data_IF_006682188301
#
_entry.id   IF_006682188301
#
_cell.length_a   1.000
_cell.length_b   1.000
_cell.length_c   1.000
_cell.angle_alpha   90.00
_cell.angle_beta   90.00
_cell.angle_gamma   90.00
#
_symmetry.space_group_name_H-M   'P 1'
#
loop_
_entity.id
_entity.type
_entity.pdbx_description
1 polymer ?
#
# COMPACT_ATOMS: atom_id res chain seq x y z
N UNK A 1 20.40 27.63 1.39
CA UNK A 1 19.29 28.71 0.65
C UNK A 1 19.46 30.20 1.37
N UNK A 2 19.30 31.52 0.55
CA UNK A 2 19.17 32.61 2.09
C UNK A 2 17.68 32.04 2.80
N UNK A 3 18.06 32.49 4.30
CA UNK A 3 17.20 32.49 5.04
C UNK A 3 15.62 33.29 4.34
N UNK A 4 15.78 34.32 3.72
CA UNK A 4 14.47 34.98 3.16
C UNK A 4 14.05 34.50 2.04
N UNK A 5 14.16 33.85 1.52
CA UNK A 5 13.30 32.57 0.75
C UNK A 5 12.28 31.56 1.00
N UNK A 6 13.19 31.57 2.06
CA UNK A 6 12.80 29.98 3.08
C UNK A 6 11.46 30.51 4.03
N UNK A 7 11.75 31.35 4.70
CA UNK A 7 10.66 32.35 5.55
C UNK A 7 9.92 32.71 4.63
N UNK A 8 9.86 33.14 3.77
CA UNK A 8 8.94 34.51 2.69
C UNK A 8 7.66 32.80 2.24
N UNK A 9 8.19 31.83 1.77
CA UNK A 9 7.48 30.55 1.06
C UNK A 9 6.84 29.57 2.95
N UNK A 10 7.37 29.76 3.96
CA UNK A 10 6.80 29.25 5.40
C UNK A 10 5.89 30.13 5.22
N UNK A 11 5.59 31.72 5.26
CA UNK A 11 4.97 32.37 5.70
C UNK A 11 3.56 32.61 4.71
N UNK A 12 3.94 32.47 3.47
CA UNK A 12 3.02 31.81 2.19
C UNK A 12 1.58 31.25 2.44
N UNK A 13 2.86 29.81 2.90
CA UNK A 13 2.16 28.71 3.51
C UNK A 13 1.04 28.58 4.89
N UNK A 14 1.48 29.66 5.66
CA UNK A 14 1.27 29.84 6.83
C UNK A 14 -0.17 30.68 6.78
N UNK A 15 -0.03 31.94 5.62
CA UNK A 15 -1.34 32.70 5.68
C UNK A 15 -2.19 31.73 4.89
N UNK A 16 -2.26 31.27 3.59
CA UNK A 16 -2.89 30.11 3.05
C UNK A 16 -3.50 28.89 4.20
N UNK A 17 -2.53 28.54 5.07
CA UNK A 17 -3.27 27.95 5.74
C UNK A 17 -4.45 28.31 7.08
N UNK A 18 -4.19 30.02 7.40
CA UNK A 18 -4.61 30.21 8.75
C UNK A 18 -6.07 30.81 8.11
N UNK A 19 -6.35 31.43 6.90
CA UNK A 19 -6.93 31.65 5.66
C UNK A 19 -8.00 30.52 5.32
N UNK A 20 -7.78 29.61 5.78
CA UNK A 20 -8.73 28.17 5.21
C UNK A 20 -9.02 27.94 6.53
N UNK A 21 -8.55 27.87 7.55
CA UNK A 21 -9.03 27.64 9.00
C UNK A 21 -9.12 28.73 9.90
N UNK A 22 -10.16 29.77 9.09
CA UNK A 22 -10.90 30.81 10.00
C UNK A 22 -9.49 31.55 11.37
N UNK A 23 -8.38 31.79 10.51
CA UNK A 23 -7.34 32.65 11.45
C UNK A 23 -6.35 31.39 11.85
N UNK A 24 -6.33 30.39 11.99
CA UNK A 24 -5.92 29.56 12.70
C UNK A 24 -4.60 28.70 11.99
N UNK A 25 -3.74 28.79 11.82
CA UNK A 25 -2.35 27.84 10.94
C UNK A 25 -1.99 26.70 11.72
N UNK A 26 -2.01 25.79 11.59
CA UNK A 26 -1.72 24.38 11.79
C UNK A 26 -0.42 23.94 11.61
N UNK A 27 1.09 23.95 12.31
CA UNK A 27 1.93 24.13 11.83
C UNK A 27 2.38 22.51 11.20
N UNK A 28 1.41 21.59 11.28
CA UNK A 28 1.94 20.21 11.02
C UNK A 28 1.57 20.06 9.68
N UNK A 29 0.77 20.60 8.92
CA UNK A 29 -0.19 20.89 7.47
C UNK A 29 0.71 22.48 6.90
N UNK A 30 1.47 22.62 7.62
CA UNK A 30 2.12 24.18 6.78
C UNK A 30 3.40 23.21 6.58
N UNK A 31 4.06 22.54 7.85
CA UNK A 31 5.20 21.86 7.97
C UNK A 31 5.30 20.88 6.74
N UNK A 32 4.47 20.08 6.36
CA UNK A 32 3.93 18.85 4.86
C UNK A 32 4.49 19.88 3.77
N UNK A 33 4.11 21.20 3.31
CA UNK A 33 4.23 21.64 2.34
C UNK A 33 5.77 22.04 2.16
N UNK A 34 6.06 22.23 3.03
CA UNK A 34 7.70 23.69 3.20
C UNK A 34 8.50 22.12 3.10
N UNK A 35 8.29 20.68 3.82
CA UNK A 35 9.44 19.82 3.24
C UNK A 35 9.45 19.03 2.14
N UNK A 36 8.00 19.17 1.04
CA UNK A 36 7.56 18.99 -0.19
C UNK A 36 8.28 19.84 -0.96
N UNK A 37 8.36 21.05 -1.04
CA UNK A 37 8.81 21.73 -1.61
C UNK A 37 10.65 22.15 -1.72
N UNK A 38 11.32 21.53 0.09
CA UNK A 38 12.32 21.94 0.40
C UNK A 38 13.07 21.23 1.05
N UNK A 39 13.26 19.78 -0.09
CA UNK A 39 13.62 18.30 0.11
C UNK A 39 14.91 18.05 0.70
N UNK A 40 16.00 18.95 0.41
CA UNK A 40 17.39 18.70 0.51
C UNK A 40 17.58 19.69 1.54
N UNK A 41 16.83 20.42 2.17
CA UNK A 41 17.53 21.24 3.50
C UNK A 41 17.33 20.27 4.65
N UNK A 42 17.59 20.77 5.95
CA UNK A 42 17.68 20.67 7.34
C UNK A 42 16.63 20.47 7.96
N UNK A 43 16.30 19.14 8.38
CA UNK A 43 14.51 19.30 8.66
C UNK A 43 14.65 19.74 9.55
N UNK A 44 15.06 19.97 10.84
CA UNK A 44 15.13 20.31 12.09
C UNK A 44 15.16 21.79 12.23
N UNK A 45 15.76 22.51 11.11
CA UNK A 45 15.82 23.92 11.03
C UNK A 45 14.24 24.22 10.36
N UNK A 46 13.54 23.76 9.28
CA UNK A 46 12.19 23.42 8.81
C UNK A 46 11.57 23.07 9.64
N UNK A 47 11.73 22.53 10.89
CA UNK A 47 10.94 22.50 11.68
C UNK A 47 10.61 23.59 12.81
N UNK A 48 11.95 24.51 13.28
CA UNK A 48 11.89 25.06 13.52
C UNK A 48 11.61 26.82 13.32
N UNK A 49 12.12 26.88 12.32
CA UNK A 49 11.33 27.58 11.81
C UNK A 49 9.80 28.10 11.29
N UNK A 50 9.26 26.96 11.07
CA UNK A 50 7.89 26.77 10.49
C UNK A 50 7.14 26.76 11.71
N UNK A 51 7.22 26.46 12.72
CA UNK A 51 6.77 26.84 14.30
C UNK A 51 6.90 28.41 14.41
N UNK A 52 7.97 28.69 14.63
CA UNK A 52 8.46 30.19 14.61
C UNK A 52 7.32 30.90 13.88
N UNK A 53 7.26 31.10 12.48
CA UNK A 53 6.54 31.73 11.48
C UNK A 53 5.10 31.15 11.66
N UNK A 54 4.80 30.24 11.93
CA UNK A 54 3.07 29.61 12.14
C UNK A 54 2.74 30.67 13.65
N UNK A 55 3.51 30.22 14.61
CA UNK A 55 3.00 31.31 16.03
C UNK A 55 2.72 32.62 15.44
N UNK A 56 3.81 33.05 14.98
CA UNK A 56 3.61 34.88 14.29
C UNK A 56 2.35 34.77 13.63
N UNK A 57 2.04 34.37 12.62
CA UNK A 57 1.02 34.42 11.94
C UNK A 57 -0.63 34.01 12.63
N UNK A 58 -0.49 33.71 13.94
CA UNK A 58 -1.26 32.97 14.73
C UNK A 58 -1.72 33.68 15.51
N UNK A 59 -1.04 35.12 15.75
CA UNK A 59 -1.05 35.96 16.56
C UNK A 59 -1.82 37.14 15.93
N UNK A 60 -1.65 37.54 14.69
CA UNK A 60 -2.21 38.13 13.94
C UNK A 60 -4.00 38.40 13.87
N UNK A 61 -4.72 38.99 13.71
CA UNK A 61 -6.09 39.08 13.33
C UNK A 61 -6.35 38.29 12.20
N UNK A 62 -7.73 37.72 11.62
CA UNK A 62 -8.29 37.84 10.20
C UNK A 62 -8.27 38.27 9.42
N UNK A 63 -8.05 39.82 9.91
CA UNK A 63 -8.40 40.89 9.03
C UNK A 63 -6.97 41.41 8.51
N UNK A 64 -5.57 41.52 9.74
CA UNK A 64 -4.28 41.47 9.22
C UNK A 64 -4.03 40.05 8.51
N UNK A 65 -4.50 38.93 8.58
CA UNK A 65 -3.96 38.10 7.60
C UNK A 65 -4.25 38.19 6.41
N UNK A 66 -5.81 38.65 6.27
CA UNK A 66 -6.15 39.28 4.97
C UNK A 66 -5.20 40.25 3.87
N UNK A 67 -5.14 40.98 5.23
CA UNK A 67 -4.44 42.37 4.49
C UNK A 67 -3.34 41.95 4.21
N UNK A 68 -2.39 41.12 4.84
CA UNK A 68 -1.15 40.47 4.49
C UNK A 68 -0.95 39.77 3.34
N UNK A 69 -1.97 39.09 2.91
CA UNK A 69 -2.67 38.15 1.83
C UNK A 69 -2.42 39.05 1.22
N UNK A 70 -3.60 40.09 0.94
CA UNK A 70 -3.43 40.85 -0.39
C UNK A 70 -2.11 41.45 -0.99
N UNK A 71 -1.39 42.06 -0.17
CA UNK A 71 -0.40 42.61 -0.71
C UNK A 71 0.51 42.06 -0.77
N UNK A 72 0.99 40.91 -0.43
CA UNK A 72 2.25 39.90 -0.60
C UNK A 72 2.02 38.94 -1.30
N UNK A 73 1.05 38.33 -1.44
CA UNK A 73 0.51 36.95 -1.91
C UNK A 73 -1.19 37.00 -2.33
N UNK A 74 -1.33 37.77 -3.78
CA UNK A 74 -2.78 37.99 -4.13
C UNK A 74 -3.49 37.01 -4.81
N UNK A 75 -2.18 35.94 -5.40
CA UNK A 75 -2.89 34.15 -5.30
C UNK A 75 -3.58 33.83 -4.27
N UNK A 76 -3.07 33.73 -3.01
CA UNK A 76 -4.04 33.49 -2.21
C UNK A 76 -5.16 33.71 -2.01
N UNK A 77 -6.04 34.17 -2.43
CA UNK A 77 -7.40 35.14 -2.41
C UNK A 77 -7.86 34.67 -3.93
N UNK A 78 -7.42 34.50 -4.72
CA UNK A 78 -7.84 33.91 -6.07
C UNK A 78 -8.56 32.80 -5.71
N UNK A 79 -9.93 32.38 -6.20
CA UNK A 79 -10.79 31.09 -6.18
C UNK A 79 -10.02 30.22 -7.11
N UNK A 80 -9.60 29.26 -6.77
CA UNK A 80 -8.94 28.35 -7.34
C UNK A 80 -10.57 28.13 -8.08
N UNK A 81 -10.99 27.86 -9.16
CA UNK A 81 -11.89 27.01 -9.88
C UNK A 81 -11.04 25.77 -9.63
N UNK A 82 -11.63 24.61 -9.17
CA UNK A 82 -11.39 23.33 -9.21
C UNK A 82 -11.70 22.92 -10.43
N UNK A 83 -10.99 22.87 -11.41
CA UNK A 83 -11.16 22.30 -12.51
C UNK A 83 -11.87 20.81 -11.79
N UNK A 84 -13.02 20.01 -12.16
CA UNK A 84 -13.46 19.43 -12.44
C UNK A 84 -12.82 18.12 -13.21
N UNK A 85 -11.66 17.64 -12.66
CA UNK A 85 -10.89 16.60 -14.21
C UNK A 85 -11.83 15.95 -13.69
N UNK A 86 -12.24 15.59 -15.36
CA UNK A 86 -12.98 14.20 -15.25
C UNK A 86 -12.19 13.19 -15.03
N UNK A 87 -12.76 12.45 -13.91
CA UNK A 87 -12.14 11.64 -12.87
C UNK A 87 -12.16 10.08 -14.39
N UNK A 88 -11.60 10.20 -15.12
CA UNK A 88 -11.32 9.26 -16.02
C UNK A 88 -10.49 8.18 -16.05
N UNK A 89 -11.16 6.36 -16.28
CA UNK A 89 -10.53 5.12 -16.09
C UNK A 89 -9.43 5.12 -16.69
N UNK A 90 -7.73 5.62 -16.66
CA UNK A 90 -6.71 5.26 -17.12
C UNK A 90 -6.84 3.93 -18.18
N UNK A 91 -5.97 4.12 -19.11
CA UNK A 91 -6.06 3.16 -20.41
C UNK A 91 -4.89 2.38 -19.58
N UNK A 92 -5.08 1.12 -19.56
CA UNK A 92 -4.13 -0.27 -19.07
C UNK A 92 -2.82 -0.43 -20.24
N UNK A 93 -1.75 0.04 -19.96
CA UNK A 93 -0.61 -0.25 -20.92
C UNK A 93 -0.83 -1.86 -21.44
N UNK A 94 -0.39 -1.58 -22.85
CA UNK A 94 -0.04 -3.19 -23.52
C UNK A 94 -0.84 -4.24 -23.36
N UNK A 95 -2.17 -3.71 -23.64
CA UNK A 95 -3.21 -4.71 -23.28
C UNK A 95 -3.55 -4.95 -25.27
N UNK A 96 -3.15 -6.12 -25.41
CA UNK A 96 -3.02 -6.98 -26.70
C UNK A 96 -4.36 -8.07 -26.41
N UNK A 97 -4.79 -8.69 -25.69
CA UNK A 97 -6.11 -9.64 -25.62
C UNK A 97 -6.98 -8.96 -24.69
N UNK A 98 -8.47 -9.62 -24.63
CA UNK A 98 -9.28 -9.57 -23.61
C UNK A 98 -8.84 -9.77 -22.20
N UNK A 99 -8.87 -8.79 -21.11
CA UNK A 99 -8.40 -8.43 -19.61
C UNK A 99 -8.56 -9.72 -18.93
N UNK A 100 -8.25 -10.13 -17.81
CA UNK A 100 -8.77 -11.15 -17.12
C UNK A 100 -8.28 -10.50 -15.65
N UNK A 101 -9.20 -10.13 -15.02
CA UNK A 101 -9.23 -9.43 -13.52
C UNK A 101 -9.27 -10.48 -12.20
N UNK A 102 -8.52 -10.45 -11.23
CA UNK A 102 -8.82 -11.15 -10.00
C UNK A 102 -9.30 -10.32 -8.91
N UNK A 103 -10.21 -10.41 -8.23
CA UNK A 103 -10.63 -9.69 -6.46
C UNK A 103 -10.67 -11.42 -5.79
N UNK A 104 -9.65 -10.89 -5.20
CA UNK A 104 -9.50 -12.34 -3.70
C UNK A 104 -9.18 -11.60 -2.36
N UNK A 105 -10.33 -11.87 -1.84
CA UNK A 105 -11.03 -11.35 -0.57
C UNK A 105 -10.39 -12.73 0.55
N UNK A 106 -9.45 -12.06 1.44
CA UNK A 106 -9.99 -12.87 2.40
C UNK A 106 -11.15 -13.12 3.29
N UNK A 107 -11.66 -14.57 3.53
CA UNK A 107 -12.56 -14.79 3.39
C UNK A 107 -13.26 -14.35 5.47
N UNK A 108 -12.81 -13.19 5.86
CA UNK A 108 -12.61 -13.42 7.46
C UNK A 108 -13.89 -12.40 7.64
N UNK A 109 -14.84 -12.41 7.20
CA UNK A 109 -16.39 -11.76 7.56
C UNK A 109 -16.78 -11.25 5.86
N UNK A 110 -17.75 -9.65 6.19
CA UNK A 110 -18.65 -9.15 5.20
C UNK A 110 -17.39 -8.45 4.44
N UNK A 111 -17.71 -7.56 2.92
CA UNK A 111 -17.08 -6.90 2.81
C UNK A 111 -17.10 -5.10 3.19
N UNK A 112 -16.40 -4.84 3.80
CA UNK A 112 -16.27 -3.42 4.01
C UNK A 112 -15.53 -2.77 2.90
N UNK A 113 -16.07 -0.97 3.02
CA UNK A 113 -15.79 0.16 1.88
C UNK A 113 -14.18 -0.09 1.62
N UNK A 114 -13.50 -0.64 2.00
CA UNK A 114 -11.97 -0.66 2.11
C UNK A 114 -12.08 -1.84 0.85
N UNK A 115 -12.73 -2.65 1.25
CA UNK A 115 -12.80 -4.36 -0.38
C UNK A 115 -13.64 -2.91 -1.36
N UNK A 116 -14.41 -2.21 -1.25
CA UNK A 116 -15.67 -2.14 -2.29
C UNK A 116 -14.34 -1.63 -3.75
N UNK A 117 -13.52 -0.88 -2.90
CA UNK A 117 -12.75 0.12 -3.95
C UNK A 117 -12.04 -0.72 -5.27
N UNK A 118 -11.30 -1.82 -4.42
CA UNK A 118 -10.44 -2.76 -5.39
C UNK A 118 -11.19 -3.07 -6.11
N UNK A 119 -12.62 -3.67 -6.14
CA UNK A 119 -13.54 -4.77 -6.55
C UNK A 119 -14.30 -3.69 -7.26
N UNK A 120 -15.02 -2.23 -7.13
CA UNK A 120 -15.38 -1.45 -8.09
C UNK A 120 -14.11 -1.51 -9.06
N UNK A 121 -12.87 -0.98 -9.12
CA UNK A 121 -12.04 -0.86 -9.93
C UNK A 121 -11.93 -1.73 -10.98
N UNK A 122 -11.55 -3.23 -10.78
CA UNK A 122 -11.56 -4.33 -11.46
C UNK A 122 -13.02 -4.61 -12.49
N UNK A 123 -13.78 -4.22 -11.84
CA UNK A 123 -15.25 -4.48 -12.49
C UNK A 123 -15.74 -3.36 -13.85
N UNK A 124 -14.86 -1.73 -13.67
CA UNK A 124 -14.52 -1.03 -14.22
C UNK A 124 -13.83 -1.08 -15.54
N UNK A 125 -12.28 -1.47 -14.92
CA UNK A 125 -11.40 -2.04 -16.15
C UNK A 125 -11.78 -3.51 -16.98
N UNK A 126 -12.92 -4.48 -16.24
CA UNK A 126 -13.76 -5.75 -17.34
C UNK A 126 -14.34 -5.19 -17.65
N UNK A 127 -15.52 -4.10 -17.62
CA UNK A 127 -16.41 -3.36 -18.22
C UNK A 127 -15.87 -2.31 -19.76
N UNK A 128 -14.46 -1.82 -19.33
CA UNK A 128 -13.88 -1.40 -20.09
C UNK A 128 -13.50 -1.72 -20.96
N UNK A 129 -12.94 -2.90 -20.92
CA UNK A 129 -11.41 -4.11 -22.17
C UNK A 129 -12.91 -5.03 -22.56
N UNK A 130 -14.65 -5.18 -21.88
CA UNK A 130 -15.11 -6.89 -22.03
C UNK A 130 -14.39 -7.66 -21.75
N UNK A 131 -13.66 -7.80 -20.21
CA UNK A 131 -12.51 -8.43 -20.04
C UNK A 131 -13.83 -9.50 -19.01
N UNK A 132 -12.91 -10.30 -18.15
CA UNK A 132 -13.51 -11.18 -17.17
C UNK A 132 -13.03 -10.54 -15.56
N UNK A 133 -13.74 -10.75 -14.85
CA UNK A 133 -13.32 -10.74 -13.48
C UNK A 133 -13.56 -12.46 -12.59
N UNK A 134 -12.82 -12.44 -12.20
CA UNK A 134 -12.29 -13.88 -11.21
C UNK A 134 -12.66 -13.21 -9.80
N UNK A 135 -13.91 -14.21 -9.45
CA UNK A 135 -13.55 -13.84 -7.61
C UNK A 135 -12.74 -15.24 -7.18
N UNK A 136 -11.85 -14.95 -6.39
CA UNK A 136 -10.89 -15.95 -5.86
C UNK A 136 -10.87 -15.78 -4.08
N UNK A 137 -11.47 -17.08 -2.97
CA UNK A 137 -11.47 -16.75 -2.08
C UNK A 137 -9.68 -16.89 -1.55
N UNK A 138 -9.28 -16.18 -1.42
CA UNK A 138 -8.03 -16.51 -0.33
C UNK A 138 -8.11 -16.75 0.91
N UNK A 139 -8.23 -18.16 1.19
CA UNK A 139 -8.53 -18.96 2.17
C UNK A 139 -7.31 -19.98 2.87
N UNK A 140 -6.41 -19.90 2.48
CA UNK A 140 -5.47 -20.78 2.56
C UNK A 140 -4.16 -19.77 3.68
N UNK A 141 -4.54 -18.91 4.25
CA UNK A 141 -3.74 -17.97 5.03
C UNK A 141 -4.81 -17.91 6.42
N UNK A 142 -4.42 -18.59 7.11
CA UNK A 142 -4.73 -18.56 8.65
C UNK A 142 -3.51 -17.95 9.79
N UNK A 143 -4.03 -17.29 10.91
CA UNK A 143 -2.98 -16.41 12.00
C UNK A 143 -4.11 -16.59 12.65
N UNK A 144 -3.21 -16.70 14.01
CA UNK A 144 -4.16 -16.63 15.05
C UNK A 144 -4.80 -14.61 15.05
N UNK A 145 -4.34 -14.06 14.51
CA UNK A 145 -4.93 -13.12 14.45
C UNK A 145 -6.32 -12.94 13.41
N UNK A 146 -6.22 -13.65 12.42
CA UNK A 146 -7.38 -13.88 11.03
C UNK A 146 -7.51 -15.19 11.30
N UNK A 147 -8.80 -15.45 11.60
CA UNK A 147 -9.63 -16.14 11.46
C UNK A 147 -10.86 -16.73 10.20
N UNK A 148 -11.05 -17.28 9.28
CA UNK A 148 -11.75 -17.40 8.20
C UNK A 148 -13.11 -17.77 8.97
N UNK A 149 -13.63 -17.07 8.70
CA UNK A 149 -14.93 -17.13 9.04
C UNK A 149 -16.38 -17.66 7.76
N UNK A 150 -16.91 -18.94 8.36
CA UNK A 150 -17.71 -19.27 7.71
C UNK A 150 -19.14 -18.92 6.63
N UNK A 151 -19.19 -18.17 7.20
CA UNK A 151 -20.17 -16.66 7.03
C UNK A 151 -19.76 -15.70 5.48
N UNK A 152 -18.44 -15.55 5.89
CA UNK A 152 -17.67 -15.17 4.64
C UNK A 152 -18.11 -15.27 3.51
N UNK A 153 -18.06 -17.18 3.16
CA UNK A 153 -18.02 -17.18 1.92
C UNK A 153 -19.70 -16.97 1.38
N UNK A 154 -20.57 -16.46 1.90
CA UNK A 154 -21.98 -16.20 1.59
C UNK A 154 -21.63 -14.45 1.13
N UNK A 155 -21.42 -13.87 2.62
CA UNK A 155 -20.99 -12.63 2.89
C UNK A 155 -20.51 -11.46 1.43
N UNK A 156 -19.58 -12.57 1.20
CA UNK A 156 -18.59 -12.04 0.03
C UNK A 156 -19.54 -11.70 -1.44
N UNK A 157 -20.23 -12.75 -1.59
CA UNK A 157 -20.58 -13.16 -2.86
C UNK A 157 -21.81 -12.05 -3.06
N UNK A 158 -22.72 -11.94 -1.71
CA UNK A 158 -24.01 -11.14 -1.33
C UNK A 158 -23.67 -9.45 -1.34
N UNK A 159 -22.34 -9.21 -0.95
CA UNK A 159 -21.37 -7.90 -0.89
C UNK A 159 -21.42 -7.22 -2.72
N UNK A 160 -20.57 -7.96 -3.54
CA UNK A 160 -20.68 -8.06 -4.83
C UNK A 160 -21.72 -7.78 -5.27
N UNK A 161 -22.52 -8.28 -5.24
CA UNK A 161 -24.00 -8.50 -6.47
C UNK A 161 -25.02 -7.02 -5.42
N UNK A 162 -24.91 -7.05 -4.29
CA UNK A 162 -25.27 -5.36 -3.51
C UNK A 162 -24.81 -4.14 -4.99
N UNK A 163 -23.38 -4.70 -4.90
CA UNK A 163 -22.60 -3.58 -5.55
C UNK A 163 -23.18 -3.75 -7.24
N UNK A 164 -23.35 -4.72 -7.58
CA UNK A 164 -23.39 -4.73 -9.11
C UNK A 164 -22.77 -5.38 -9.66
N UNK A 165 -21.75 -6.16 -9.08
CA UNK A 165 -20.11 -6.18 -9.73
C UNK A 165 -20.56 -7.57 -10.19
N UNK A 166 -20.19 -7.79 -11.53
CA UNK A 166 -19.97 -9.04 -12.45
C UNK A 166 -18.96 -9.33 -12.34
N UNK A 167 -19.14 -10.60 -12.18
CA UNK A 167 -17.84 -11.68 -11.98
C UNK A 167 -18.27 -13.12 -12.48
N UNK A 168 -17.29 -14.00 -12.65
CA UNK A 168 -17.28 -15.16 -13.05
C UNK A 168 -18.34 -15.87 -12.21
N UNK A 169 -19.28 -16.61 -12.46
CA UNK A 169 -20.02 -17.77 -11.31
C UNK A 169 -19.33 -18.44 -10.82
N UNK A 170 -18.16 -19.10 -11.47
CA UNK A 170 -17.51 -20.16 -11.17
C UNK A 170 -16.42 -19.52 -9.76
N UNK A 171 -16.77 -19.51 -8.66
CA UNK A 171 -15.41 -18.94 -7.53
C UNK A 171 -14.73 -20.07 -7.25
N UNK A 172 -13.28 -19.56 -7.03
CA UNK A 172 -12.16 -20.26 -7.44
C UNK A 172 -11.67 -20.66 -5.67
N UNK A 173 -11.52 -21.12 -4.71
CA UNK A 173 -10.97 -21.48 -4.04
C UNK A 173 -9.65 -21.87 -3.55
N UNK A 174 -9.03 -20.82 -2.98
CA UNK A 174 -7.04 -21.21 -3.06
C UNK A 174 -7.14 -22.56 -2.30
N UNK A 175 -7.87 -22.98 -1.23
CA UNK A 175 -7.87 -24.22 -0.16
C UNK A 175 -7.90 -25.71 -1.59
N UNK A 176 -8.59 -25.42 -2.63
CA UNK A 176 -9.26 -26.43 -3.30
C UNK A 176 -8.07 -27.00 -4.24
N UNK A 177 -7.16 -25.87 -4.38
CA UNK A 177 -6.22 -25.80 -4.85
C UNK A 177 -4.15 -26.39 -4.55
N UNK A 178 -4.29 -26.60 -3.23
CA UNK A 178 -3.16 -26.63 -2.63
C UNK A 178 -2.40 -27.89 -3.39
N UNK A 179 -2.86 -29.05 -3.81
CA UNK A 179 -2.02 -29.92 -4.72
C UNK A 179 -1.51 -29.06 -5.87
N UNK A 180 -2.02 -28.13 -6.96
CA UNK A 180 -1.40 -27.46 -7.47
C UNK A 180 -0.32 -26.85 -7.27
N UNK A 181 -0.44 -26.31 -6.08
CA UNK A 181 0.86 -25.12 -5.39
C UNK A 181 1.84 -25.85 -5.19
N UNK A 182 1.34 -27.21 -4.21
CA UNK A 182 2.83 -27.95 -3.90
C UNK A 182 3.69 -28.96 -5.32
N UNK A 183 2.99 -29.09 -6.60
CA UNK A 183 3.19 -29.24 -7.54
C UNK A 183 4.53 -28.17 -8.28
N UNK A 184 4.16 -27.32 -8.19
CA UNK A 184 4.92 -25.69 -8.40
C UNK A 184 6.10 -26.04 -7.64
N UNK A 185 5.72 -25.70 -6.27
CA UNK A 185 6.49 -25.54 -5.37
C UNK A 185 7.65 -27.03 -5.46
N UNK A 186 7.50 -28.12 -5.85
CA UNK A 186 8.06 -29.06 -5.94
C UNK A 186 9.07 -28.82 -7.51
N UNK A 187 8.90 -28.00 -8.52
CA UNK A 187 9.37 -27.68 -9.49
C UNK A 187 10.43 -26.36 -9.20
N UNK A 188 10.02 -25.82 -8.35
CA UNK A 188 10.51 -24.32 -7.93
C UNK A 188 12.36 -24.70 -7.43
N UNK A 189 11.86 -25.78 -6.60
CA UNK A 189 13.20 -26.48 -5.12
C UNK A 189 14.00 -27.41 -6.61
N UNK A 190 13.25 -28.26 -7.58
CA UNK A 190 14.22 -28.38 -8.12
C UNK A 190 15.00 -27.67 -9.05
N UNK A 191 15.01 -26.42 -9.60
CA UNK A 191 15.00 -25.37 -10.19
C UNK A 191 16.47 -24.57 -9.05
N UNK A 192 16.52 -24.91 -7.77
CA UNK A 192 16.98 -24.37 -6.77
C UNK A 192 16.55 -23.14 -6.89
N UNK A 193 15.49 -22.35 -7.10
CA UNK A 193 14.46 -21.19 -6.74
C UNK A 193 14.45 -20.94 -5.51
N UNK A 194 14.03 -22.26 -4.47
CA UNK A 194 13.72 -21.99 -3.50
C UNK A 194 14.30 -22.64 -2.21
N UNK A 195 14.23 -22.74 -1.02
CA UNK A 195 14.48 -23.12 0.15
C UNK A 195 13.51 -23.37 1.57
N UNK A 196 14.00 -24.31 2.19
CA UNK A 196 13.34 -24.61 3.58
C UNK A 196 14.03 -23.83 4.58
N UNK A 197 13.07 -22.68 4.87
CA UNK A 197 13.78 -22.19 6.27
C UNK A 197 12.85 -22.20 7.67
N UNK A 198 13.66 -22.40 8.46
CA UNK A 198 13.59 -23.28 10.47
C UNK A 198 13.88 -21.44 11.20
N UNK A 199 14.23 -20.43 10.44
CA UNK A 199 14.42 -19.32 11.47
C UNK A 199 13.10 -18.96 11.86
N UNK A 200 13.56 -18.04 13.00
CA UNK A 200 12.24 -17.57 13.95
C UNK A 200 11.61 -16.22 13.10
N UNK A 201 10.81 -15.60 13.05
CA UNK A 201 10.16 -14.70 12.40
C UNK A 201 10.57 -13.29 12.78
N UNK A 202 11.23 -13.77 14.43
CA UNK A 202 11.83 -12.34 14.21
C UNK A 202 13.45 -12.40 13.69
N UNK A 203 13.86 -13.46 13.51
CA UNK A 203 15.50 -13.13 12.42
C UNK A 203 15.07 -13.02 11.85
N UNK A 204 14.01 -13.49 11.06
CA UNK A 204 13.66 -13.28 9.61
C UNK A 204 13.01 -11.67 9.50
N UNK A 205 13.18 -11.01 10.12
CA UNK A 205 12.67 -9.51 9.98
C UNK A 205 13.77 -8.97 10.33
N UNK A 206 14.66 -8.84 11.01
CA UNK A 206 15.87 -8.43 11.17
C UNK A 206 16.72 -8.48 10.07
N UNK A 207 16.87 -9.87 9.39
CA UNK A 207 17.99 -10.27 8.56
C UNK A 207 17.15 -9.57 7.24
N UNK A 208 15.81 -9.15 6.80
CA UNK A 208 14.76 -8.79 5.79
C UNK A 208 15.66 -7.21 5.94
N UNK A 209 15.38 -6.73 6.68
CA UNK A 209 15.80 -5.24 7.27
C UNK A 209 17.50 -5.08 7.13
N UNK A 210 18.00 -5.90 7.22
CA UNK A 210 19.14 -5.28 7.36
C UNK A 210 19.77 -5.98 5.55
N UNK A 211 19.01 -6.50 4.93
CA UNK A 211 19.65 -7.22 3.36
C UNK A 211 20.29 -8.72 3.86
N UNK A 212 20.23 -9.20 4.50
CA UNK A 212 21.14 -10.67 5.02
C UNK A 212 20.38 -11.19 4.84
N UNK A 213 21.08 -12.41 4.30
CA UNK A 213 21.21 -14.00 4.19
C UNK A 213 21.10 -15.07 5.57
N UNK A 214 19.79 -15.45 5.99
CA UNK A 214 19.93 -16.80 6.61
C UNK A 214 20.67 -18.05 6.01
N UNK A 215 21.46 -18.68 7.16
CA UNK A 215 22.17 -19.88 6.61
C UNK A 215 21.17 -20.96 6.12
N UNK A 216 19.81 -20.86 5.66
CA UNK A 216 18.94 -21.88 5.40
C UNK A 216 19.44 -21.52 4.07
N UNK A 217 19.46 -20.16 3.74
CA UNK A 217 19.45 -20.26 1.90
C UNK A 217 20.25 -21.06 0.97
N UNK A 218 21.59 -21.18 1.83
CA UNK A 218 22.47 -22.21 1.01
C UNK A 218 22.25 -23.28 1.08
N UNK A 219 21.66 -24.16 1.60
CA UNK A 219 20.58 -25.58 1.37
C UNK A 219 20.80 -26.00 0.00
N UNK A 220 21.55 -27.08 -0.38
CA UNK A 220 21.44 -27.74 -1.64
C UNK A 220 20.13 -28.25 -2.17
N UNK A 221 19.64 -28.97 -3.22
CA UNK A 221 17.79 -29.19 -3.94
C UNK A 221 17.89 -30.72 -2.65
N UNK A 222 19.08 -31.15 -2.87
CA UNK A 222 18.27 -32.27 -2.12
C UNK A 222 18.20 -32.19 -0.59
N UNK A 223 18.90 -31.52 0.22
CA UNK A 223 18.70 -31.24 1.54
C UNK A 223 17.29 -30.83 1.69
N UNK A 224 16.97 -29.39 0.80
CA UNK A 224 15.74 -28.41 0.67
C UNK A 224 14.46 -29.49 0.34
N UNK A 225 14.65 -30.64 -1.18
CA UNK A 225 13.53 -31.70 -1.32
C UNK A 225 13.10 -32.32 0.20
N UNK A 226 14.12 -32.97 1.20
CA UNK A 226 14.24 -34.04 2.50
C UNK A 226 13.83 -32.81 2.99
N UNK A 227 14.33 -31.53 3.10
CA UNK A 227 13.10 -30.61 4.30
C UNK A 227 11.54 -30.13 3.79
N UNK A 228 11.36 -30.47 2.80
CA UNK A 228 10.13 -30.08 1.97
C UNK A 228 8.96 -31.28 2.31
N UNK A 229 9.27 -32.49 2.43
CA UNK A 229 8.78 -33.75 2.74
C UNK A 229 8.62 -33.71 4.22
N UNK A 230 9.56 -33.11 5.09
CA UNK A 230 9.44 -33.24 6.41
C UNK A 230 8.36 -32.05 6.77
N UNK A 231 8.04 -30.99 6.03
CA UNK A 231 7.13 -29.98 6.39
C UNK A 231 5.71 -30.58 6.70
N UNK A 232 5.08 -31.56 6.01
CA UNK A 232 3.91 -32.05 6.54
C UNK A 232 3.95 -32.64 7.49
N UNK A 233 4.77 -33.40 7.92
CA UNK A 233 4.60 -33.89 9.44
C UNK A 233 5.47 -32.95 10.69
N UNK A 234 5.76 -31.90 10.50
CA UNK A 234 6.70 -31.03 11.24
C UNK A 234 4.70 -29.78 11.80
N UNK A 235 5.45 -29.75 13.24
CA UNK A 235 4.51 -28.82 13.79
C UNK A 235 4.53 -27.48 12.91
N UNK A 236 3.33 -27.29 13.46
CA UNK A 236 2.71 -25.78 12.45
C UNK A 236 3.69 -24.14 12.88
N UNK A 237 4.12 -23.68 11.91
CA UNK A 237 4.94 -22.72 12.24
C UNK A 237 6.45 -22.44 12.21
N UNK A 238 7.27 -24.04 12.12
CA UNK A 238 7.89 -24.70 12.40
C UNK A 238 8.89 -24.71 10.85
N UNK A 239 8.54 -24.46 9.82
CA UNK A 239 9.10 -24.14 8.12
C UNK A 239 8.18 -23.59 7.99
N UNK A 240 9.04 -22.81 6.89
CA UNK A 240 8.27 -21.99 5.69
C UNK A 240 9.24 -22.29 4.47
N UNK A 241 8.33 -22.47 2.99
CA UNK A 241 9.35 -22.48 1.99
C UNK A 241 9.36 -21.18 0.99
N UNK A 242 10.55 -20.57 0.70
CA UNK A 242 10.73 -19.07 0.77
C UNK A 242 11.61 -18.92 -0.96
N UNK A 243 11.68 -18.18 -1.14
CA UNK A 243 11.72 -18.12 -2.65
C UNK A 243 13.01 -17.35 -2.92
N UNK A 244 14.47 -17.65 -3.73
CA UNK A 244 15.57 -17.38 -3.40
C UNK A 244 15.65 -15.75 -4.14
N UNK A 245 15.05 -14.76 -3.33
CA UNK A 245 15.07 -13.41 -4.29
C UNK A 245 16.04 -12.46 -3.87
N UNK A 246 16.37 -11.36 -4.16
CA UNK A 246 17.09 -9.93 -4.32
C UNK A 246 17.18 -9.62 -2.49
N UNK A 247 18.01 -10.29 -2.06
CA UNK A 247 18.14 -9.79 -0.28
C UNK A 247 19.23 -7.80 -0.08
N UNK A 248 19.57 -7.92 -1.47
CA UNK A 248 20.09 -6.43 -1.46
C UNK A 248 18.97 -5.08 -2.41
N UNK A 249 17.89 -5.79 -2.88
CA UNK A 249 16.59 -4.94 -3.65
C UNK A 249 16.40 -3.77 -2.58
N UNK A 250 16.44 -2.51 -2.81
CA UNK A 250 16.03 -1.62 -2.50
C UNK A 250 14.42 -1.33 -1.46
N UNK A 251 13.46 -2.25 -1.94
CA UNK A 251 12.67 -2.05 -1.78
C UNK A 251 12.40 -3.88 -0.89
N UNK A 252 12.41 -3.81 0.99
CA UNK A 252 12.56 -4.68 1.71
C UNK A 252 11.36 -5.88 0.89
N UNK A 253 10.33 -5.34 0.37
CA UNK A 253 9.10 -5.91 0.60
C UNK A 253 9.29 -6.97 -1.04
N UNK A 254 10.39 -6.74 -1.74
CA UNK A 254 11.06 -8.28 -2.64
C UNK A 254 12.36 -8.59 -2.02
N UNK A 255 12.71 -8.63 -0.81
CA UNK A 255 13.52 -9.50 -0.30
C UNK A 255 12.42 -10.80 0.50
N UNK A 256 13.24 -12.05 0.29
CA UNK A 256 12.68 -13.22 0.91
C UNK A 256 12.95 -13.06 2.54
#
# INVERSE_FOLDING_TARGET
MPKSVLSKHIRKYALENALHYQGKANPGSVLGKVIAEFPKENKQKLIEETQKIVAAVNQLTLAEQLQEAQQRYPELLEKREKVKEERILPALPNVKKKIVMRFAPYPSGPLHLGNARPAILNDEYCKKYKGKLLLVMDDTIGSEEKNIEDEAYSLIPEGLDWLQIRYDKKIVYKSDRLQIYYQYAEELIKKGAVYVCTCSPEVLRNKRAAGEECGCRSQTIAITEHAWKGMFTAAEGNAVLRLKTDMQHQNPAFRD
#
